data_IF_765853904323
#
_entry.id   IF_765853904323
#
_cell.length_a   1.000
_cell.length_b   1.000
_cell.length_c   1.000
_cell.angle_alpha   90.00
_cell.angle_beta   90.00
_cell.angle_gamma   90.00
#
_symmetry.space_group_name_H-M   'P 1'
#
loop_
_entity.id
_entity.type
_entity.pdbx_description
1 polymer ?
#
# COMPACT_ATOMS: atom_id res chain seq x y z
N UNK A 1 4.21 -20.52 1.23
CA UNK A 1 4.40 -20.59 2.54
C UNK A 1 2.87 -19.99 3.01
N UNK A 2 1.79 -20.42 3.05
CA UNK A 2 0.36 -19.90 3.53
C UNK A 2 0.50 -19.25 5.24
N UNK A 3 0.77 -18.20 5.45
CA UNK A 3 0.11 -17.43 6.50
C UNK A 3 -1.16 -18.10 6.93
N UNK A 4 -1.82 -18.41 7.96
CA UNK A 4 -2.75 -18.73 9.10
C UNK A 4 -3.10 -17.42 10.02
N UNK A 5 -4.04 -17.07 9.92
CA UNK A 5 -4.59 -16.37 11.39
C UNK A 5 -6.02 -16.18 11.80
N UNK A 6 -6.53 -15.88 12.60
CA UNK A 6 -7.83 -15.67 12.86
C UNK A 6 -8.31 -14.54 12.14
N UNK A 7 -9.68 -14.50 11.80
CA UNK A 7 -10.62 -14.42 10.60
C UNK A 7 -10.09 -13.29 9.36
N UNK A 8 -8.75 -14.44 9.04
CA UNK A 8 -8.44 -14.01 7.68
C UNK A 8 -9.34 -13.94 6.48
N UNK A 9 -9.07 -12.60 5.59
CA UNK A 9 -10.08 -12.72 4.84
C UNK A 9 -9.71 -13.48 3.36
N UNK A 10 -11.25 -14.82 3.07
CA UNK A 10 -11.10 -15.67 2.08
C UNK A 10 -11.32 -14.65 1.06
N UNK A 11 -10.15 -13.78 0.29
CA UNK A 11 -10.91 -13.24 -0.69
C UNK A 11 -10.50 -13.65 -1.95
N UNK A 12 -11.81 -14.52 -2.98
CA UNK A 12 -11.72 -15.25 -4.29
C UNK A 12 -11.63 -14.45 -5.43
N UNK A 13 -12.22 -13.00 -5.04
CA UNK A 13 -12.06 -12.35 -6.23
C UNK A 13 -12.14 -10.76 -5.66
N UNK A 14 -11.88 -9.84 -6.33
CA UNK A 14 -11.57 -8.44 -5.98
C UNK A 14 -13.25 -7.72 -5.86
N UNK A 15 -14.27 -8.59 -6.80
CA UNK A 15 -15.43 -7.79 -7.05
C UNK A 15 -16.46 -8.26 -5.52
N UNK A 16 -15.72 -9.24 -4.62
CA UNK A 16 -16.58 -9.30 -3.22
C UNK A 16 -16.37 -7.62 -2.45
N UNK A 17 -15.48 -7.18 -2.73
CA UNK A 17 -15.15 -5.65 -2.16
C UNK A 17 -15.95 -4.44 -2.50
N UNK A 18 -16.71 -4.31 -3.60
CA UNK A 18 -17.19 -3.75 -4.57
C UNK A 18 -18.20 -2.69 -3.45
N UNK A 19 -17.20 -1.44 -2.85
CA UNK A 19 -17.99 -0.22 -1.74
C UNK A 19 -19.05 0.27 -3.42
N UNK A 20 -19.99 0.28 -3.09
CA UNK A 20 -21.38 1.23 -3.58
C UNK A 20 -21.15 2.37 -3.99
N UNK A 21 -20.17 2.95 -2.84
CA UNK A 21 -19.67 4.82 -2.61
C UNK A 21 -18.79 4.96 -4.27
N UNK A 22 -19.55 5.52 -4.95
CA UNK A 22 -19.25 5.84 -6.30
C UNK A 22 -18.25 7.02 -6.24
N UNK A 23 -16.98 7.19 -7.11
CA UNK A 23 -16.07 8.17 -6.87
C UNK A 23 -16.67 9.08 -6.95
N UNK A 24 -16.48 10.32 -6.50
CA UNK A 24 -16.90 11.64 -6.84
C UNK A 24 -15.74 11.89 -7.59
N UNK A 25 -16.18 12.61 -8.63
CA UNK A 25 -15.06 13.06 -10.02
C UNK A 25 -14.85 14.19 -8.63
N UNK A 26 -13.47 14.04 -8.68
CA UNK A 26 -12.19 14.94 -8.08
C UNK A 26 -11.68 15.83 -9.83
N UNK A 27 -11.90 16.99 -9.52
CA UNK A 27 -11.53 18.28 -10.21
C UNK A 27 -10.16 17.94 -11.58
N UNK A 28 -10.68 17.95 -12.68
CA UNK A 28 -9.47 17.63 -13.59
C UNK A 28 -8.52 18.54 -13.42
N UNK A 29 -7.31 18.61 -13.35
CA UNK A 29 -6.08 19.18 -13.28
C UNK A 29 -5.56 19.63 -14.56
N UNK A 30 -6.12 18.60 -16.11
CA UNK A 30 -5.34 18.91 -16.87
C UNK A 30 -6.41 18.88 -18.18
N UNK A 31 -5.82 19.89 -18.99
CA UNK A 31 -6.17 19.99 -20.67
C UNK A 31 -5.73 19.18 -21.70
N UNK A 32 -4.59 18.84 -21.15
CA UNK A 32 -4.01 17.34 -22.58
C UNK A 32 -4.60 15.90 -21.74
N UNK A 33 -3.57 15.52 -22.76
CA UNK A 33 -3.97 13.94 -22.81
C UNK A 33 -4.14 13.27 -21.66
N UNK A 34 -2.55 13.67 -21.09
CA UNK A 34 -2.31 12.69 -20.14
C UNK A 34 -3.43 12.83 -18.58
N UNK A 35 -4.17 12.40 -18.58
CA UNK A 35 -5.06 12.34 -17.18
C UNK A 35 -4.39 11.95 -16.02
N UNK A 36 -4.12 13.29 -15.09
CA UNK A 36 -3.89 12.70 -13.32
C UNK A 36 -4.81 12.58 -12.82
N UNK A 37 -5.27 11.43 -11.78
CA UNK A 37 -6.48 11.07 -11.28
C UNK A 37 -5.87 11.52 -9.29
N UNK A 38 -6.76 12.45 -8.90
CA UNK A 38 -6.42 12.40 -6.98
C UNK A 38 -7.99 11.67 -6.63
N UNK A 39 -7.53 11.20 -5.72
CA UNK A 39 -8.58 10.16 -5.18
C UNK A 39 -8.91 10.50 -3.84
N UNK A 40 -9.28 10.82 -2.71
CA UNK A 40 -9.92 10.82 -1.61
C UNK A 40 -10.76 10.00 -1.15
N UNK A 41 -10.64 8.97 -0.63
CA UNK A 41 -11.45 7.85 -0.10
C UNK A 41 -10.37 7.04 0.99
N UNK A 42 -11.34 5.79 1.78
CA UNK A 42 -10.99 4.73 2.10
C UNK A 42 -10.08 4.10 0.92
N UNK A 43 -9.20 3.59 1.47
CA UNK A 43 -7.95 2.67 0.00
C UNK A 43 -8.84 1.46 -0.58
N UNK A 44 -9.24 0.67 0.60
CA UNK A 44 -9.88 -0.54 -0.42
C UNK A 44 -11.13 0.16 -1.34
N UNK A 45 -11.91 0.87 -1.20
CA UNK A 45 -13.08 0.99 -1.52
C UNK A 45 -12.53 1.92 -2.55
N UNK A 46 -11.27 3.14 -2.69
CA UNK A 46 -11.18 3.68 -3.86
C UNK A 46 -10.52 2.78 -4.72
N UNK A 47 -9.75 1.86 -4.20
CA UNK A 47 -8.81 0.38 -5.43
C UNK A 47 -9.97 -0.04 -6.05
N UNK A 48 -11.11 -0.77 -4.91
CA UNK A 48 -12.24 -1.32 -5.50
C UNK A 48 -12.71 -0.89 -6.57
N UNK A 49 -13.38 0.73 -6.41
CA UNK A 49 -13.83 1.28 -7.02
C UNK A 49 -13.19 2.18 -8.37
N UNK A 50 -12.19 1.94 -8.44
CA UNK A 50 -11.36 2.20 -9.13
C UNK A 50 -11.35 0.90 -10.58
N UNK A 51 -10.82 -0.41 -9.91
CA UNK A 51 -11.41 -1.59 -11.03
C UNK A 51 -12.49 -1.73 -11.32
N UNK A 52 -13.17 -1.44 -10.77
CA UNK A 52 -14.93 -1.40 -11.44
C UNK A 52 -15.27 -0.09 -12.69
N UNK A 53 -14.70 1.00 -12.64
CA UNK A 53 -14.99 2.23 -13.55
C UNK A 53 -14.12 1.99 -15.27
N UNK A 54 -14.66 2.92 -16.02
CA UNK A 54 -13.79 2.96 -17.27
C UNK A 54 -12.84 3.64 -17.08
N UNK A 55 -12.04 3.81 -16.08
CA UNK A 55 -11.00 4.59 -15.97
C UNK A 55 -10.06 3.11 -16.09
N UNK A 56 -10.28 2.04 -15.65
CA UNK A 56 -9.57 1.01 -15.34
C UNK A 56 -9.54 0.38 -16.48
N UNK A 57 -10.54 0.60 -17.26
CA UNK A 57 -10.69 -0.56 -18.65
C UNK A 57 -9.30 0.46 -19.92
N UNK A 58 -9.27 1.24 -19.15
CA UNK A 58 -8.52 2.79 -19.97
C UNK A 58 -6.55 2.21 -19.77
N UNK A 59 -6.59 1.60 -18.31
CA UNK A 59 -5.26 1.39 -17.61
C UNK A 59 -4.86 -0.21 -17.91
N UNK A 60 -6.01 -1.05 -18.15
CA UNK A 60 -5.81 -2.54 -18.58
C UNK A 60 -5.84 -2.19 -19.69
N UNK A 61 -5.96 -1.73 -20.60
CA UNK A 61 -5.29 -2.02 -22.09
C UNK A 61 -4.01 -1.67 -22.48
N UNK A 62 -3.38 -1.05 -21.37
CA UNK A 62 -1.58 -0.92 -21.44
C UNK A 62 -1.38 -1.91 -20.20
N UNK A 63 -2.13 -3.08 -19.99
CA UNK A 63 -1.99 -4.26 -19.05
C UNK A 63 -2.14 -4.05 -17.66
N UNK A 64 -1.81 -3.09 -17.43
CA UNK A 64 -2.20 -2.46 -15.67
C UNK A 64 -0.93 -1.83 -15.30
N UNK A 65 -1.56 -0.95 -14.05
CA UNK A 65 -0.31 -0.41 -13.39
C UNK A 65 1.06 -1.04 -13.49
N UNK A 66 1.81 0.01 -13.85
CA UNK A 66 3.52 -0.43 -13.88
C UNK A 66 4.31 -0.40 -12.81
N UNK A 67 3.84 0.93 -11.89
CA UNK A 67 4.54 1.03 -10.62
C UNK A 67 3.46 1.49 -9.03
N UNK A 68 3.73 0.64 -8.76
CA UNK A 68 2.36 0.66 -7.08
C UNK A 68 3.91 1.32 -6.04
N UNK A 69 3.34 2.88 -5.58
CA UNK A 69 3.91 2.64 -4.15
C UNK A 69 3.04 2.82 -2.91
N UNK A 70 3.57 2.42 -1.80
CA UNK A 70 2.21 2.61 -0.94
C UNK A 70 3.01 2.96 0.44
N UNK A 71 2.65 3.42 0.92
CA UNK A 71 3.13 3.95 2.77
C UNK A 71 1.94 3.64 3.15
N UNK A 72 1.40 2.70 4.04
CA UNK A 72 0.55 2.35 4.43
C UNK A 72 0.83 2.96 6.64
N UNK A 73 -0.26 2.83 7.28
CA UNK A 73 0.08 3.45 8.71
C UNK A 73 0.78 2.50 9.41
N UNK A 74 2.14 3.35 10.03
CA UNK A 74 2.08 2.51 10.54
C UNK A 74 2.03 1.59 11.83
N UNK A 75 0.76 1.88 12.15
CA UNK A 75 0.13 0.96 14.11
C UNK A 75 1.10 1.91 14.67
N UNK A 76 0.96 2.89 14.62
CA UNK A 76 1.49 4.00 16.11
C UNK A 76 0.34 4.01 16.93
N UNK A 77 -0.55 3.67 16.72
CA UNK A 77 -1.58 3.91 17.89
C UNK A 77 -1.98 5.64 18.27
N UNK A 78 -1.07 6.62 17.42
CA UNK A 78 -1.33 7.97 17.45
C UNK A 78 -2.38 8.59 16.29
N UNK A 79 -2.94 9.74 17.23
CA UNK A 79 -3.43 10.85 16.48
C UNK A 79 -2.05 11.88 16.08
N UNK A 80 -2.13 12.07 14.63
CA UNK A 80 -1.31 13.14 14.16
C UNK A 80 -2.36 14.45 13.73
N UNK A 81 -1.87 15.39 14.44
CA UNK A 81 -2.20 16.85 14.33
C UNK A 81 -1.84 17.67 13.48
N UNK A 82 -2.21 18.20 12.73
CA UNK A 82 -1.80 18.93 11.69
C UNK A 82 -1.17 20.24 12.36
N UNK A 83 0.09 20.81 11.95
CA UNK A 83 1.33 21.70 12.41
C UNK A 83 0.37 23.13 12.20
N UNK A 84 -0.09 23.94 12.94
CA UNK A 84 -0.47 25.26 13.15
C UNK A 84 -2.07 25.12 13.66
N UNK A 85 -2.46 24.34 13.53
CA UNK A 85 -3.96 24.22 13.85
C UNK A 85 -4.17 23.76 15.35
N UNK A 86 -4.47 23.86 16.37
CA UNK A 86 -4.79 23.34 17.26
C UNK A 86 -5.84 22.26 17.39
N UNK A 87 -6.32 21.24 17.54
CA UNK A 87 -7.05 20.19 17.59
C UNK A 87 -7.86 20.05 15.84
N UNK A 88 -6.92 20.23 15.01
CA UNK A 88 -7.53 19.81 13.51
C UNK A 88 -6.38 18.41 13.16
N UNK A 89 -7.07 17.20 13.37
CA UNK A 89 -6.69 15.87 13.18
C UNK A 89 -5.76 15.58 11.35
N UNK A 90 -4.49 15.79 11.10
CA UNK A 90 -4.22 15.22 9.97
C UNK A 90 -4.62 13.86 9.28
N UNK A 91 -4.39 13.02 10.37
CA UNK A 91 -4.38 11.74 10.06
C UNK A 91 -4.39 10.87 11.62
N UNK A 92 -5.47 9.77 11.21
CA UNK A 92 -5.25 8.52 12.08
C UNK A 92 -4.53 7.38 11.77
N UNK A 93 -3.51 7.57 12.53
CA UNK A 93 -2.45 6.25 12.54
C UNK A 93 -3.02 5.11 13.39
N UNK A 94 -4.35 5.06 13.42
CA UNK A 94 -5.24 3.66 14.27
C UNK A 94 -6.10 3.37 13.40
N UNK A 95 -5.50 1.66 12.95
CA UNK A 95 -5.88 0.72 12.05
C UNK A 95 -6.75 -0.57 12.33
N UNK A 96 -8.06 -0.08 12.96
CA UNK A 96 -8.53 -1.19 13.98
C UNK A 96 -8.16 -1.07 15.58
N UNK A 97 -8.61 -2.15 16.12
CA UNK A 97 -8.34 -2.10 17.59
C UNK A 97 -7.36 -3.09 18.16
N UNK A 98 -6.60 -4.31 17.30
CA UNK A 98 -5.37 -5.01 16.81
C UNK A 98 -4.56 -5.17 16.02
N UNK A 99 -3.80 -6.01 15.85
CA UNK A 99 -2.68 -5.98 14.89
C UNK A 99 -3.71 -6.90 14.03
N UNK A 100 -4.20 -7.78 14.28
CA UNK A 100 -4.78 -8.88 13.40
C UNK A 100 -6.26 -7.92 12.58
N UNK A 101 -6.48 -6.62 12.79
CA UNK A 101 -7.58 -5.70 12.30
C UNK A 101 -6.64 -5.14 11.27
N UNK A 102 -5.27 -4.40 11.89
CA UNK A 102 -4.62 -3.89 10.51
C UNK A 102 -4.26 -5.35 9.30
N UNK A 103 -3.53 -6.46 10.09
CA UNK A 103 -3.30 -7.48 9.11
C UNK A 103 -4.24 -7.75 7.55
N UNK A 104 -5.69 -7.68 8.23
CA UNK A 104 -6.57 -8.31 7.52
C UNK A 104 -7.11 -6.88 6.44
N UNK A 105 -7.04 -6.09 6.95
CA UNK A 105 -6.81 -4.62 5.84
C UNK A 105 -5.88 -4.73 5.25
N UNK A 106 -4.94 -4.75 4.99
CA UNK A 106 -3.41 -4.84 4.43
C UNK A 106 -3.69 -5.53 3.44
N UNK A 107 -4.03 -7.04 3.93
CA UNK A 107 -4.21 -8.14 3.35
C UNK A 107 -5.29 -7.87 1.81
N UNK A 108 -6.15 -7.54 2.40
CA UNK A 108 -7.33 -6.89 1.12
C UNK A 108 -6.61 -6.20 0.46
N UNK A 109 -6.44 -4.66 0.55
CA UNK A 109 -5.13 -3.74 -0.32
C UNK A 109 -4.13 -4.51 -0.88
N UNK A 110 -3.49 -5.12 -0.27
CA UNK A 110 -2.36 -5.49 -0.92
C UNK A 110 -3.11 -6.41 -2.21
N UNK A 111 -3.91 -7.20 -1.67
CA UNK A 111 -4.41 -8.55 -2.86
C UNK A 111 -5.40 -7.46 -4.29
N UNK A 112 -6.06 -6.65 -3.67
CA UNK A 112 -6.38 -5.59 -5.01
C UNK A 112 -5.09 -4.27 -5.67
N UNK A 113 -4.17 -4.53 -4.78
CA UNK A 113 -2.92 -3.67 -5.62
C UNK A 113 -2.43 -5.21 -6.63
N UNK A 114 -2.16 -5.79 -5.84
CA UNK A 114 -2.04 -7.07 -7.01
C UNK A 114 -2.28 -7.48 -8.24
N UNK A 115 -3.95 -7.62 -8.09
CA UNK A 115 -4.71 -7.39 -9.39
C UNK A 115 -4.59 -6.11 -10.21
N UNK A 116 -4.52 -5.02 -10.05
CA UNK A 116 -4.48 -3.99 -11.06
C UNK A 116 -2.87 -3.82 -11.11
N UNK A 117 -1.92 -4.69 -10.85
CA UNK A 117 -0.33 -3.92 -11.02
C UNK A 117 -0.08 -5.26 -12.37
N UNK A 118 0.50 -4.86 -13.40
CA UNK A 118 0.81 -5.20 -14.75
C UNK A 118 1.85 -6.18 -14.58
N UNK A 119 1.63 -7.29 -15.28
CA UNK A 119 2.62 -8.60 -15.29
C UNK A 119 4.25 -7.86 -15.06
N UNK A 120 4.58 -7.40 -15.69
CA UNK A 120 6.00 -6.32 -15.64
C UNK A 120 6.25 -5.33 -14.40
N UNK A 121 5.52 -4.92 -13.59
CA UNK A 121 4.95 -4.09 -12.76
C UNK A 121 5.82 -4.30 -10.83
N UNK A 122 6.12 -3.22 -10.59
CA UNK A 122 6.48 -3.46 -9.28
C UNK A 122 5.77 -2.36 -8.19
N UNK A 123 5.90 -3.22 -6.86
CA UNK A 123 5.07 -2.70 -5.49
C UNK A 123 6.52 -2.44 -4.84
N UNK A 124 6.36 -1.07 -4.27
CA UNK A 124 6.92 -0.69 -3.37
C UNK A 124 6.70 -0.78 -2.29
N UNK A 125 6.52 -0.84 -0.41
CA UNK A 125 5.52 -0.73 0.44
C UNK A 125 6.44 -0.53 1.55
N UNK A 126 6.52 0.65 1.59
CA UNK A 126 6.99 1.54 2.62
C UNK A 126 6.62 1.35 3.99
N UNK A 127 7.13 0.64 4.97
CA UNK A 127 6.83 0.73 6.27
C UNK A 127 7.88 0.55 7.74
N UNK A 128 7.24 0.43 8.69
CA UNK A 128 8.59 0.82 9.75
C UNK A 128 8.24 -0.45 10.58
N UNK A 129 9.40 -0.28 11.38
CA UNK A 129 9.90 -1.69 11.76
C UNK A 129 9.00 -2.73 12.73
N UNK A 130 7.31 -1.56 13.16
CA UNK A 130 6.59 -2.12 13.82
C UNK A 130 5.60 -3.32 12.63
N UNK A 131 5.12 -3.36 11.91
CA UNK A 131 4.56 -3.47 10.37
C UNK A 131 5.66 -4.73 9.56
N UNK A 132 6.61 -4.13 9.59
CA UNK A 132 7.61 -4.64 8.22
C UNK A 132 7.38 -6.04 8.44
N UNK A 133 7.87 -6.98 9.12
CA UNK A 133 7.77 -8.34 9.58
C UNK A 133 6.25 -8.74 9.10
N UNK A 134 5.27 -8.12 9.36
CA UNK A 134 3.81 -9.14 9.05
C UNK A 134 3.66 -8.80 7.90
N UNK A 135 3.91 -7.73 7.19
CA UNK A 135 3.23 -7.19 5.71
C UNK A 135 4.77 -7.58 5.03
N UNK A 136 5.83 -8.45 4.96
CA UNK A 136 6.87 -8.91 4.19
C UNK A 136 6.02 -10.64 4.11
N UNK A 137 5.60 -11.22 5.64
CA UNK A 137 4.88 -12.63 4.85
C UNK A 137 3.69 -12.10 4.52
N UNK A 138 2.97 -11.39 4.42
CA UNK A 138 1.89 -11.34 3.26
C UNK A 138 2.32 -11.26 1.85
N UNK A 139 3.21 -9.88 1.64
CA UNK A 139 3.59 -10.07 0.43
C UNK A 139 3.81 -11.04 -0.20
N UNK A 140 5.05 -11.85 0.73
CA UNK A 140 5.64 -13.27 0.16
C UNK A 140 4.42 -14.41 -0.22
N UNK A 141 2.96 -14.27 0.50
CA UNK A 141 1.84 -15.30 0.10
C UNK A 141 1.39 -14.62 -0.97
N UNK A 142 0.88 -13.31 -1.31
CA UNK A 142 0.26 -12.63 -2.62
C UNK A 142 1.31 -12.82 -3.87
N UNK A 143 2.59 -12.26 -3.50
CA UNK A 143 2.96 -12.09 -4.81
C UNK A 143 4.41 -13.43 -4.63
N UNK A 144 4.62 -14.57 -3.84
CA UNK A 144 5.30 -15.24 -3.91
C UNK A 144 6.99 -14.66 -3.57
N UNK A 145 7.68 -15.11 -2.64
CA UNK A 145 8.94 -15.20 -1.99
C UNK A 145 9.56 -14.61 -3.06
N UNK A 146 9.77 -15.54 -3.85
CA UNK A 146 10.79 -15.41 -5.46
C UNK A 146 10.43 -13.87 -6.03
N UNK A 147 9.89 -13.46 -5.64
CA UNK A 147 9.28 -12.31 -6.53
C UNK A 147 9.86 -10.74 -5.62
N UNK A 148 10.07 -11.04 -4.68
CA UNK A 148 10.92 -10.03 -3.33
C UNK A 148 12.37 -9.72 -4.15
N UNK A 149 12.43 -9.09 -4.85
CA UNK A 149 13.33 -7.72 -6.09
C UNK A 149 14.53 -7.05 -4.93
N UNK A 150 14.00 -6.35 -3.63
CA UNK A 150 14.65 -5.42 -2.90
C UNK A 150 14.01 -5.53 -1.58
N UNK A 151 15.24 -5.20 -0.52
CA UNK A 151 14.72 -4.71 0.74
C UNK A 151 15.98 -3.74 1.34
N UNK A 152 14.98 -2.56 1.08
CA UNK A 152 15.92 -0.89 1.10
C UNK A 152 15.65 -0.63 2.34
N UNK A 153 16.73 -0.50 3.10
CA UNK A 153 17.11 0.32 4.41
C UNK A 153 16.62 1.78 4.15
N UNK A 154 15.62 2.36 4.63
CA UNK A 154 15.78 3.80 4.44
C UNK A 154 15.84 4.17 5.82
N UNK A 155 17.52 4.81 5.73
CA UNK A 155 18.18 5.33 6.88
C UNK A 155 16.83 6.71 7.64
N UNK A 156 16.52 7.10 8.58
CA UNK A 156 15.65 8.09 9.30
C UNK A 156 16.85 8.82 10.31
N UNK A 157 17.37 9.68 9.94
CA UNK A 157 18.45 10.66 11.17
C UNK A 157 17.48 11.11 11.93
N UNK A 158 16.98 10.70 12.71
CA UNK A 158 15.92 11.05 13.79
C UNK A 158 16.82 11.81 14.81
N UNK A 159 17.79 11.98 15.21
CA UNK A 159 18.34 12.72 16.21
C UNK A 159 18.16 11.84 17.79
N UNK A 160 17.15 11.62 17.84
CA UNK A 160 16.52 11.19 18.96
C UNK A 160 17.39 9.87 19.57
N UNK A 161 18.67 10.19 20.27
CA UNK A 161 19.19 8.98 21.13
C UNK A 161 18.45 8.42 22.59
N UNK A 162 17.62 7.73 22.20
CA UNK A 162 17.34 6.29 23.31
C UNK A 162 18.06 6.30 24.74
N UNK A 163 17.80 6.79 25.83
CA UNK A 163 18.42 6.27 27.02
C UNK A 163 18.41 5.06 27.39
N UNK A 164 17.16 4.04 27.10
CA UNK A 164 16.33 3.00 27.51
C UNK A 164 16.72 1.89 26.44
N UNK A 165 16.56 1.92 24.94
CA UNK A 165 16.45 0.99 24.13
C UNK A 165 17.94 1.61 23.05
N UNK A 166 17.97 0.89 22.29
CA UNK A 166 18.74 0.85 20.97
C UNK A 166 17.92 1.18 19.95
N UNK A 167 18.05 2.77 19.37
CA UNK A 167 17.20 3.72 18.60
C UNK A 167 16.65 3.09 17.33
N UNK A 168 15.52 2.79 16.58
CA UNK A 168 14.82 2.29 15.43
C UNK A 168 15.59 3.67 14.34
N UNK A 169 16.15 3.46 14.04
CA UNK A 169 16.74 4.66 12.91
C UNK A 169 16.49 4.63 11.29
N UNK A 170 15.51 4.07 11.08
CA UNK A 170 15.45 3.19 9.74
C UNK A 170 13.73 2.75 9.02
N UNK A 171 13.54 3.13 8.35
CA UNK A 171 12.13 2.06 7.65
C UNK A 171 12.69 1.37 6.65
N UNK A 172 11.72 0.36 6.39
CA UNK A 172 12.11 -0.70 5.42
C UNK A 172 10.80 -0.73 4.35
N UNK A 173 11.89 0.09 3.11
CA UNK A 173 10.81 -0.48 1.61
C UNK A 173 10.94 -1.72 1.17
N UNK A 174 10.27 -3.11 1.24
CA UNK A 174 9.65 -4.36 0.21
C UNK A 174 9.84 -4.06 -1.29
N UNK A 175 10.45 -4.14 -1.89
CA UNK A 175 9.82 -4.52 -3.46
C UNK A 175 9.46 -5.80 -4.01
N UNK A 176 8.20 -6.10 -4.39
CA UNK A 176 8.31 -6.49 -4.97
C UNK A 176 7.65 -6.55 -6.41
N UNK A 177 8.33 -7.55 -7.23
CA UNK A 177 7.33 -7.48 -8.57
C UNK A 177 6.39 -8.77 -8.89
N UNK A 178 5.65 -8.16 -9.87
CA UNK A 178 4.15 -9.45 -9.87
C UNK A 178 4.38 -10.52 -10.85
N UNK A 179 5.28 -10.35 -11.64
CA UNK A 179 6.63 -11.56 -12.00
C UNK A 179 7.85 -11.86 -12.03
N UNK A 180 8.58 -13.09 -12.65
CA UNK A 180 10.08 -12.73 -12.85
C UNK A 180 10.39 -11.71 -14.27
N UNK A 181 9.15 -11.43 -14.94
CA UNK A 181 9.62 -10.81 -16.20
C UNK A 181 9.04 -8.65 -15.43
N UNK A 182 10.08 -8.35 -14.68
CA UNK A 182 9.83 -7.02 -14.15
C UNK A 182 10.78 -5.96 -14.79
N UNK A 183 10.65 -4.94 -14.85
CA UNK A 183 11.33 -3.59 -15.54
C UNK A 183 12.17 -3.17 -14.24
N UNK A 184 13.39 -3.07 -14.55
CA UNK A 184 14.62 -2.82 -13.79
C UNK A 184 15.95 -2.02 -14.56
N UNK A 185 15.73 -0.81 -14.38
CA UNK A 185 16.51 -0.13 -15.28
C UNK A 185 17.96 -0.15 -14.30
N UNK A 186 18.64 -0.86 -14.29
CA UNK A 186 20.08 -0.26 -14.01
C UNK A 186 20.96 0.78 -14.23
N UNK A 187 20.97 1.87 -13.49
CA UNK A 187 21.55 3.02 -13.45
C UNK A 187 22.95 2.06 -13.96
N UNK A 188 23.87 2.17 -14.85
CA UNK A 188 25.26 1.88 -14.77
C UNK A 188 26.26 2.80 -14.22
#
# INVERSE_FOLDING_TARGET
MFLNWKNKPDIKNSKEFVSNNLLKKLNKYSQESNINLLMKSENNSAISSLINSSAFEKINNFGGVKLIYVVPPYFTEKLHNMKGKKNAIAYEDIYGHSIEDYINKMYIQLKLLHEILHESGSIYVHVDYRTSSYLRIILDEIFGARNLKGYIIWNIDNGAKSKKNWSNQHNDILVYSKSDNFIFNSSS
#
